data_IF_385808932719
#
_entry.id   IF_385808932719
#
_cell.length_a   1.000
_cell.length_b   1.000
_cell.length_c   1.000
_cell.angle_alpha   90.00
_cell.angle_beta   90.00
_cell.angle_gamma   90.00
#
_symmetry.space_group_name_H-M   'P 1'
#
loop_
_entity.id
_entity.type
_entity.pdbx_description
1 polymer ?
#
# COMPACT_ATOMS: atom_id res chain seq x y z
N UNK A 1 -28.74 -3.05 -12.09
CA UNK A 1 -27.01 -2.81 -10.98
C UNK A 1 -27.16 -1.28 -11.02
N UNK A 2 -26.76 -0.67 -10.09
CA UNK A 2 -26.62 0.66 -9.73
C UNK A 2 -25.42 1.15 -10.26
N UNK A 3 -25.17 2.06 -11.00
CA UNK A 3 -23.98 2.49 -11.33
C UNK A 3 -23.15 3.14 -9.97
N UNK A 4 -22.41 2.67 -9.85
CA UNK A 4 -21.13 3.07 -8.75
C UNK A 4 -20.09 4.33 -10.00
N UNK A 5 -19.88 5.46 -8.22
CA UNK A 5 -19.02 6.69 -9.17
C UNK A 5 -17.68 6.34 -9.56
N UNK A 6 -17.22 6.55 -10.05
CA UNK A 6 -15.94 6.43 -11.07
C UNK A 6 -14.52 7.05 -9.55
N UNK A 7 -13.98 6.60 -9.52
CA UNK A 7 -12.96 6.70 -8.23
C UNK A 7 -12.16 8.00 -9.03
N UNK A 8 -12.24 9.04 -8.32
CA UNK A 8 -11.03 9.64 -8.75
C UNK A 8 -9.87 9.82 -7.62
N UNK A 9 -8.89 9.01 -8.65
CA UNK A 9 -7.55 8.45 -7.91
C UNK A 9 -6.84 9.22 -6.98
N UNK A 10 -6.90 10.82 -7.91
CA UNK A 10 -5.89 11.83 -7.18
C UNK A 10 -6.01 12.40 -5.37
N UNK A 11 -7.53 12.89 -5.58
CA UNK A 11 -8.00 13.21 -3.59
C UNK A 11 -7.84 11.47 -3.12
N UNK A 12 -8.40 10.74 -3.48
CA UNK A 12 -8.11 8.85 -2.68
C UNK A 12 -6.73 8.99 -2.37
N UNK A 13 -5.80 9.48 -3.32
CA UNK A 13 -4.52 8.94 -2.67
C UNK A 13 -3.91 9.70 -1.28
N UNK A 14 -4.12 11.41 -1.75
CA UNK A 14 -3.23 11.78 -1.03
C UNK A 14 -3.99 12.86 -0.23
N UNK A 15 -5.54 12.86 -0.16
CA UNK A 15 -5.97 13.27 1.21
C UNK A 15 -6.07 12.65 2.19
N UNK A 16 -6.16 10.90 2.20
CA UNK A 16 -6.02 10.12 2.98
C UNK A 16 -4.33 10.27 4.15
N UNK A 17 -3.43 10.32 3.19
CA UNK A 17 -2.30 10.86 3.70
C UNK A 17 -2.23 12.45 4.33
N UNK A 18 -2.72 12.81 4.08
CA UNK A 18 -2.98 13.98 4.57
C UNK A 18 -3.49 14.23 5.79
N UNK A 19 -5.05 14.04 6.07
CA UNK A 19 -6.11 13.83 7.10
C UNK A 19 -4.83 12.66 8.34
N UNK A 20 -4.05 11.51 7.61
CA UNK A 20 -3.33 10.87 8.29
C UNK A 20 -2.09 11.55 9.30
N UNK A 21 -1.82 13.01 8.73
CA UNK A 21 -0.96 13.53 9.13
C UNK A 21 -1.31 14.24 10.26
N UNK A 22 -2.32 14.73 10.22
CA UNK A 22 -3.19 15.45 11.14
C UNK A 22 -3.85 14.53 12.61
N UNK A 23 -3.31 13.17 12.89
CA UNK A 23 -3.86 12.24 13.82
C UNK A 23 -2.63 12.57 14.58
N UNK A 24 -3.16 13.90 15.83
CA UNK A 24 -2.82 13.94 16.67
C UNK A 24 -4.38 13.81 17.73
N UNK A 25 -5.56 13.47 16.92
CA UNK A 25 -7.08 13.91 17.31
C UNK A 25 -7.93 12.96 16.85
N UNK A 26 -8.92 12.06 17.49
CA UNK A 26 -9.90 11.23 17.29
C UNK A 26 -10.85 11.70 16.17
N UNK A 27 -10.92 13.20 15.87
CA UNK A 27 -11.60 13.54 14.83
C UNK A 27 -11.06 13.70 13.40
N UNK A 28 -9.69 13.58 13.38
CA UNK A 28 -9.13 12.91 12.03
C UNK A 28 -9.13 11.67 11.47
N UNK A 29 -9.22 10.50 12.35
CA UNK A 29 -9.45 9.12 12.24
C UNK A 29 -10.54 9.02 11.59
N UNK A 30 -11.86 9.37 11.70
CA UNK A 30 -13.14 9.45 11.50
C UNK A 30 -13.18 9.86 10.22
N UNK A 31 -13.10 11.30 10.20
CA UNK A 31 -13.08 11.76 8.56
C UNK A 31 -12.09 11.10 7.27
N UNK A 32 -10.82 10.52 8.51
CA UNK A 32 -10.20 9.39 7.36
C UNK A 32 -10.73 8.55 6.84
N UNK A 33 -11.19 7.42 7.70
CA UNK A 33 -12.14 6.36 7.94
C UNK A 33 -13.32 6.46 7.26
N UNK A 34 -13.81 7.89 6.99
CA UNK A 34 -14.95 7.98 6.20
C UNK A 34 -14.83 8.12 4.81
N UNK A 35 -13.30 9.01 4.67
CA UNK A 35 -13.35 8.65 2.97
C UNK A 35 -12.87 7.74 2.46
N UNK A 36 -11.90 6.55 3.54
CA UNK A 36 -11.26 5.58 2.72
C UNK A 36 -12.75 4.45 2.73
N UNK A 37 -13.85 4.70 3.40
CA UNK A 37 -14.51 3.43 3.33
C UNK A 37 -16.10 3.93 2.24
N UNK A 38 -15.57 5.38 1.90
CA UNK A 38 -16.48 6.04 0.44
C UNK A 38 -15.51 5.93 -0.74
N UNK A 39 -14.79 5.55 -0.58
CA UNK A 39 -13.78 5.58 -1.82
C UNK A 39 -13.64 3.89 -2.46
N UNK A 40 -13.84 2.94 -0.88
CA UNK A 40 -14.73 1.39 -1.48
C UNK A 40 -15.39 1.07 -2.19
N UNK A 41 -16.86 2.31 -1.76
CA UNK A 41 -17.96 2.30 -2.97
C UNK A 41 -17.59 2.93 -4.10
N UNK A 42 -17.13 2.96 -4.53
CA UNK A 42 -16.78 3.46 -6.14
C UNK A 42 -15.99 2.65 -6.92
N UNK A 43 -15.70 2.20 -7.93
CA UNK A 43 -15.16 1.84 -9.20
C UNK A 43 -14.40 2.41 -9.63
N UNK A 44 -13.09 1.60 -10.50
CA UNK A 44 -12.48 1.78 -11.43
C UNK A 44 -13.32 0.95 -13.13
N UNK A 45 -14.33 0.69 -12.24
CA UNK A 45 -14.42 -0.77 -13.78
C UNK A 45 -13.80 -1.89 -13.96
N UNK A 46 -12.54 -1.55 -13.35
CA UNK A 46 -11.62 -3.05 -13.37
C UNK A 46 -11.95 -3.43 -12.29
N UNK A 47 -12.20 -4.95 -12.22
CA UNK A 47 -12.51 -5.72 -10.88
C UNK A 47 -10.86 -6.05 -10.27
N UNK A 48 -9.75 -6.20 -11.28
CA UNK A 48 -8.60 -6.36 -10.21
C UNK A 48 -7.99 -5.44 -9.99
N UNK A 49 -7.98 -4.16 -10.61
CA UNK A 49 -7.76 -2.41 -9.87
C UNK A 49 -8.76 -2.04 -8.58
N UNK A 50 -9.79 -2.90 -8.75
CA UNK A 50 -11.05 -2.56 -7.55
C UNK A 50 -10.69 -3.13 -6.18
N UNK A 51 -9.97 -4.59 -6.35
CA UNK A 51 -9.14 -5.61 -5.49
C UNK A 51 -7.81 -4.98 -4.76
N UNK A 52 -7.34 -4.38 -5.98
CA UNK A 52 -6.22 -4.15 -5.23
C UNK A 52 -5.97 -2.64 -4.26
N UNK A 53 -7.01 -1.71 -5.22
CA UNK A 53 -7.19 -0.47 -4.33
C UNK A 53 -8.03 -0.85 -2.99
N UNK A 54 -9.00 -1.64 -2.83
CA UNK A 54 -9.51 -2.16 -1.73
C UNK A 54 -8.74 -2.91 -0.62
N UNK A 55 -7.82 -3.32 -1.36
CA UNK A 55 -6.64 -4.13 -0.23
C UNK A 55 -5.99 -2.81 0.30
N UNK A 56 -5.51 -1.59 -0.37
CA UNK A 56 -4.06 -1.15 0.05
C UNK A 56 -5.22 -0.09 0.95
N UNK A 57 -6.63 0.21 0.72
CA UNK A 57 -7.29 1.43 1.39
C UNK A 57 -7.58 0.49 2.85
N UNK A 58 -7.91 -0.69 2.73
CA UNK A 58 -8.21 -1.35 4.29
C UNK A 58 -6.90 -1.88 4.70
N UNK A 59 -5.77 -1.84 4.27
CA UNK A 59 -4.48 -2.51 5.02
C UNK A 59 -3.97 -0.56 5.91
N UNK A 60 -4.40 0.27 5.34
CA UNK A 60 -4.08 1.84 5.40
C UNK A 60 -4.76 2.10 6.52
N UNK A 61 -5.95 1.71 6.77
CA UNK A 61 -6.90 1.73 7.74
C UNK A 61 -6.72 0.36 8.84
N UNK A 62 -6.25 -0.68 8.50
CA UNK A 62 -5.93 -1.37 10.19
C UNK A 62 -4.74 -0.46 10.68
N UNK A 63 -3.90 -0.34 9.76
CA UNK A 63 -2.45 0.09 10.35
C UNK A 63 -3.09 1.45 11.08
N UNK A 64 -3.67 3.05 10.36
CA UNK A 64 -4.20 3.88 11.32
C UNK A 64 -4.59 3.31 12.53
N UNK A 65 -5.48 2.07 12.67
CA UNK A 65 -6.21 1.93 13.67
C UNK A 65 -5.33 1.06 14.78
N UNK A 66 -4.56 0.80 14.39
CA UNK A 66 -3.19 -0.15 15.05
C UNK A 66 -2.50 1.15 16.01
N UNK A 67 -2.19 1.92 14.87
CA UNK A 67 -1.43 2.95 15.58
C UNK A 67 -2.27 4.28 16.72
N UNK A 68 -3.44 4.03 16.00
CA UNK A 68 -4.01 5.16 17.47
C UNK A 68 -5.05 5.02 18.65
N UNK A 69 -4.89 3.84 18.07
CA UNK A 69 -5.63 3.13 19.38
C UNK A 69 -5.20 2.06 20.07
N UNK A 70 -4.20 1.02 19.47
CA UNK A 70 -3.28 -0.19 20.19
C UNK A 70 -1.68 0.29 20.10
N UNK A 71 -1.09 1.29 19.83
CA UNK A 71 -0.34 1.49 20.37
C UNK A 71 0.05 2.66 20.62
N UNK A 72 0.80 3.01 21.46
CA UNK A 72 1.59 4.47 21.24
C UNK A 72 2.88 5.08 20.91
N UNK A 73 2.24 5.32 19.72
CA UNK A 73 3.43 5.44 18.61
C UNK A 73 4.81 6.87 18.79
N UNK A 74 4.08 7.88 19.32
CA UNK A 74 5.18 8.87 19.70
C UNK A 74 5.81 8.83 20.87
N UNK A 75 5.72 7.48 21.59
CA UNK A 75 6.13 7.51 22.82
C UNK A 75 7.35 5.75 22.41
N UNK A 76 6.73 4.95 21.91
CA UNK A 76 6.79 3.30 21.36
C UNK A 76 8.11 3.19 20.15
N UNK A 77 7.74 4.12 19.16
CA UNK A 77 8.07 4.19 17.61
C UNK A 77 9.19 5.34 17.60
N UNK A 78 10.65 4.80 17.42
CA UNK A 78 11.24 5.88 16.68
C UNK A 78 12.47 5.27 15.56
N UNK A 79 12.54 5.93 14.93
CA UNK A 79 13.88 5.81 13.58
C UNK A 79 15.51 5.38 14.87
N UNK A 80 16.11 4.44 14.29
CA UNK A 80 16.97 3.86 15.06
C UNK A 80 18.08 4.88 15.56
N UNK A 81 18.52 5.97 14.43
CA UNK A 81 19.40 6.93 14.58
C UNK A 81 18.86 8.07 15.33
N UNK A 82 17.40 8.15 15.73
CA UNK A 82 16.65 9.28 15.93
C UNK A 82 16.93 9.38 17.80
N UNK A 83 17.68 10.83 18.04
CA UNK A 83 18.28 10.84 19.47
C UNK A 83 17.23 11.82 19.98
N UNK A 84 16.18 12.27 18.93
CA UNK A 84 15.06 13.05 19.54
C UNK A 84 13.80 12.53 19.80
N UNK A 85 12.58 12.46 20.79
CA UNK A 85 11.30 11.30 20.70
C UNK A 85 10.66 12.63 19.85
N UNK A 86 9.68 11.74 18.91
CA UNK A 86 9.08 12.58 18.24
C UNK A 86 7.98 13.27 18.72
N UNK A 87 7.66 13.81 19.79
CA UNK A 87 6.50 14.72 21.01
C UNK A 87 7.39 15.95 20.84
N UNK A 88 8.33 15.86 20.73
CA UNK A 88 9.41 17.09 20.71
C UNK A 88 9.62 17.87 19.21
N UNK A 89 9.23 17.11 18.42
CA UNK A 89 9.86 17.47 16.81
C UNK A 89 9.17 18.88 16.60
N UNK A 90 9.12 19.55 16.05
CA UNK A 90 8.47 20.43 15.43
C UNK A 90 7.41 20.04 14.78
N UNK A 91 6.07 20.23 14.18
CA UNK A 91 4.87 19.81 13.42
C UNK A 91 4.76 19.35 12.44
N UNK A 92 5.75 19.57 11.04
CA UNK A 92 6.23 19.28 9.78
C UNK A 92 6.76 18.01 9.87
N UNK A 93 8.17 18.07 11.08
CA UNK A 93 8.55 16.92 11.66
C UNK A 93 7.59 15.73 11.65
N UNK A 94 6.81 15.74 12.70
CA UNK A 94 5.85 14.75 13.03
C UNK A 94 5.00 14.15 11.73
N UNK A 95 4.54 15.28 11.04
CA UNK A 95 4.00 14.80 9.54
C UNK A 95 4.81 13.96 9.21
N UNK A 96 5.85 14.28 8.72
CA UNK A 96 7.06 13.32 7.81
C UNK A 96 6.69 12.05 8.75
N UNK A 97 7.07 12.59 10.01
CA UNK A 97 7.38 10.79 10.63
C UNK A 97 6.05 9.85 10.62
N UNK A 98 5.01 10.45 10.81
CA UNK A 98 3.58 9.78 10.52
C UNK A 98 3.45 9.40 9.32
N UNK A 99 3.71 10.05 8.07
CA UNK A 99 3.89 9.45 6.97
C UNK A 99 4.79 8.39 6.85
N UNK A 100 6.42 8.28 6.85
CA UNK A 100 7.03 7.41 7.12
C UNK A 100 6.44 5.99 8.49
N UNK A 101 5.67 5.98 8.95
CA UNK A 101 5.61 4.73 9.70
C UNK A 101 4.23 4.37 9.04
N UNK A 102 3.44 5.42 8.45
CA UNK A 102 2.44 4.30 8.04
C UNK A 102 3.13 3.43 6.48
N UNK A 103 3.97 4.27 5.76
CA UNK A 103 4.28 3.63 4.46
C UNK A 103 5.57 2.50 5.19
N UNK A 104 5.60 2.34 6.08
CA UNK A 104 7.11 1.02 6.97
C UNK A 104 6.37 -0.34 7.74
N UNK A 105 5.24 -0.79 6.58
CA UNK A 105 4.75 -1.43 7.18
C UNK A 105 6.01 -2.67 8.04
N UNK A 106 6.96 -3.00 7.47
CA UNK A 106 8.01 -3.85 8.09
C UNK A 106 9.19 -3.54 9.31
N UNK A 107 9.14 -2.10 9.38
CA UNK A 107 9.47 -1.14 10.67
C UNK A 107 11.10 -1.30 9.74
N UNK A 108 11.35 -0.87 8.40
CA UNK A 108 13.40 -0.96 8.15
C UNK A 108 13.22 0.19 8.44
N UNK A 109 14.51 0.13 9.51
CA UNK A 109 15.20 1.32 10.09
C UNK A 109 14.46 1.99 11.51
N UNK A 110 13.32 1.47 11.98
CA UNK A 110 12.55 1.74 12.97
C UNK A 110 13.11 0.30 14.15
N UNK A 111 12.76 0.99 15.40
CA UNK A 111 13.28 0.12 16.37
C UNK A 111 12.62 -0.87 16.45
N UNK A 112 11.22 -1.19 16.15
CA UNK A 112 10.14 -2.12 15.83
C UNK A 112 10.34 -3.08 14.26
N UNK A 113 11.93 -3.02 13.86
CA UNK A 113 11.76 -3.50 12.59
C UNK A 113 11.22 -5.27 12.30
N UNK A 114 10.71 -5.86 11.96
CA UNK A 114 10.39 -6.97 11.85
C UNK A 114 11.33 -8.39 11.33
N UNK A 115 11.48 -9.50 12.63
CA UNK A 115 12.46 -10.39 12.23
C UNK A 115 12.69 -10.62 11.03
N UNK A 116 14.16 -11.53 10.66
CA UNK A 116 14.28 -11.69 8.86
C UNK A 116 14.47 -10.68 8.21
N UNK A 117 14.56 -9.70 8.24
CA UNK A 117 14.96 -8.22 7.46
C UNK A 117 16.61 -8.47 7.40
N UNK A 118 16.34 -8.57 5.55
CA UNK A 118 18.13 -8.70 5.47
C UNK A 118 18.71 -7.26 6.07
N UNK A 119 20.05 -7.09 6.36
CA UNK A 119 21.02 -6.10 6.90
C UNK A 119 21.05 -5.34 5.57
N UNK A 120 21.28 -3.43 5.95
CA UNK A 120 20.89 -2.71 4.69
C UNK A 120 22.62 -2.68 4.31
N UNK A 121 22.51 -2.39 2.70
CA UNK A 121 23.33 -2.61 2.31
C UNK A 121 24.59 -1.62 2.16
N UNK A 122 25.98 -2.28 2.45
CA UNK A 122 26.95 -1.73 2.77
C UNK A 122 27.61 -1.13 1.29
N UNK A 123 26.84 -0.76 0.44
CA UNK A 123 27.72 -0.36 -0.85
C UNK A 123 27.39 0.88 -1.54
N UNK A 124 27.92 1.33 -2.45
CA UNK A 124 27.53 3.27 -2.46
C UNK A 124 26.04 3.24 -3.16
N UNK A 125 25.23 3.92 -2.55
CA UNK A 125 23.75 4.65 -2.91
C UNK A 125 23.91 4.16 -4.17
N UNK A 126 24.26 4.29 -5.17
CA UNK A 126 24.31 4.45 -6.92
C UNK A 126 24.13 2.82 -7.61
N UNK A 127 24.98 1.89 -6.24
CA UNK A 127 25.00 0.75 -6.64
C UNK A 127 23.38 0.21 -6.62
N UNK A 128 23.32 0.42 -5.14
CA UNK A 128 21.91 -0.07 -4.81
C UNK A 128 20.59 0.53 -5.63
N UNK A 129 20.59 1.66 -5.91
CA UNK A 129 19.78 2.36 -6.78
C UNK A 129 19.53 1.92 -8.17
N UNK A 130 20.47 1.42 -9.20
CA UNK A 130 20.89 1.02 -10.08
C UNK A 130 20.08 -0.42 -9.93
N UNK A 131 20.82 -1.56 -8.66
CA UNK A 131 20.13 -2.65 -9.43
C UNK A 131 18.96 -2.82 -8.52
N UNK A 132 18.24 -1.86 -8.03
CA UNK A 132 16.71 -1.81 -7.64
C UNK A 132 15.38 -1.16 -8.85
N UNK A 133 16.11 -0.52 -9.67
CA UNK A 133 15.98 -0.15 -11.05
C UNK A 133 15.70 -1.43 -12.00
N UNK A 134 16.25 -1.50 -11.94
CA UNK A 134 16.99 -3.07 -12.90
C UNK A 134 16.18 -4.04 -12.21
N UNK A 135 15.90 -3.95 -11.09
CA UNK A 135 15.20 -5.27 -10.38
C UNK A 135 13.26 -4.41 -10.62
N UNK A 136 12.96 -3.21 -10.57
CA UNK A 136 12.02 -2.64 -10.75
C UNK A 136 11.23 -2.93 -12.15
N UNK A 137 12.34 -2.84 -13.20
CA UNK A 137 12.16 -2.74 -14.77
C UNK A 137 11.49 -4.30 -15.48
N UNK A 138 12.53 -5.42 -14.39
CA UNK A 138 12.19 -6.52 -14.84
C UNK A 138 10.72 -6.86 -14.03
N UNK A 139 10.41 -6.77 -12.88
CA UNK A 139 9.33 -6.82 -12.24
C UNK A 139 8.15 -6.23 -12.98
N UNK A 140 8.28 -5.14 -13.81
CA UNK A 140 7.10 -4.31 -14.94
C UNK A 140 7.40 -5.15 -15.95
N UNK A 141 8.23 -5.44 -16.77
CA UNK A 141 7.82 -6.55 -17.64
C UNK A 141 7.58 -7.77 -17.74
N UNK A 142 7.60 -8.15 -16.35
CA UNK A 142 7.21 -9.64 -16.09
C UNK A 142 5.50 -9.25 -15.60
N UNK A 143 5.21 -8.19 -15.33
CA UNK A 143 3.86 -7.84 -15.02
C UNK A 143 3.43 -7.50 -16.04
N UNK A 144 3.61 -6.62 -17.06
CA UNK A 144 3.07 -6.32 -18.42
C UNK A 144 3.11 -7.86 -19.10
N UNK A 145 4.12 -8.64 -18.97
CA UNK A 145 3.70 -10.20 -19.68
C UNK A 145 2.76 -11.02 -19.36
N UNK A 146 2.15 -11.22 -18.27
CA UNK A 146 1.46 -11.67 -17.15
C UNK A 146 -0.11 -10.80 -17.79
N UNK A 147 0.10 -9.23 -17.63
CA UNK A 147 -1.64 -8.84 -18.39
C UNK A 147 -1.70 -9.32 -19.50
N UNK A 148 -0.83 -9.09 -20.35
CA UNK A 148 -0.55 -9.32 -21.63
C UNK A 148 -1.28 -10.50 -22.18
N UNK A 149 -0.60 -11.84 -21.45
CA UNK A 149 -0.65 -13.17 -21.51
C UNK A 149 -2.55 -13.53 -20.83
N UNK A 150 -2.96 -13.17 -19.27
CA UNK A 150 -3.79 -12.74 -19.64
C UNK A 150 -4.76 -12.43 -20.60
N UNK A 151 -5.02 -11.19 -20.96
CA UNK A 151 -6.16 -10.69 -21.56
C UNK A 151 -5.63 -11.28 -23.17
N UNK A 152 -4.73 -12.10 -23.89
CA UNK A 152 -5.20 -12.56 -25.15
C UNK A 152 -5.28 -14.05 -25.15
N UNK A 153 -5.04 -14.77 -23.75
CA UNK A 153 -5.74 -15.98 -23.83
C UNK A 153 -7.33 -16.28 -23.00
N UNK A 154 -7.64 -17.09 -24.18
CA UNK A 154 -9.05 -16.85 -24.22
C UNK A 154 -9.76 -17.53 -22.92
N UNK A 155 -8.67 -18.84 -22.23
CA UNK A 155 -9.46 -18.90 -20.95
C UNK A 155 -10.12 -18.38 -19.69
N UNK A 156 -9.19 -16.96 -20.01
CA UNK A 156 -9.66 -15.76 -19.06
C UNK A 156 -10.46 -14.75 -19.65
N UNK A 157 -10.57 -14.79 -20.65
CA UNK A 157 -12.36 -13.92 -21.40
C UNK A 157 -13.67 -14.94 -21.06
N UNK A 158 -14.00 -15.95 -21.01
CA UNK A 158 -14.86 -16.65 -20.89
C UNK A 158 -14.95 -16.73 -19.25
N UNK A 159 -16.28 -16.19 -18.58
CA UNK A 159 -17.29 -16.84 -17.15
C UNK A 159 -18.10 -17.29 -16.82
N UNK A 160 -18.14 -17.74 -15.90
CA UNK A 160 -19.52 -18.47 -15.69
C UNK A 160 -19.38 -20.11 -16.83
N UNK A 161 -20.64 -20.48 -17.05
CA UNK A 161 -20.54 -21.98 -17.38
C UNK A 161 -19.84 -22.04 -18.83
N UNK A 162 -19.53 -20.84 -19.11
CA UNK A 162 -17.96 -21.23 -20.88
C UNK A 162 -17.05 -20.92 -20.03
N UNK A 163 -16.71 -20.61 -18.47
CA UNK A 163 -15.27 -21.35 -18.14
C UNK A 163 -15.19 -22.54 -17.95
N UNK A 164 -13.81 -22.22 -19.23
CA UNK A 164 -13.01 -23.47 -19.30
C UNK A 164 -11.97 -23.75 -18.13
N UNK A 165 -11.82 -24.39 -17.73
CA UNK A 165 -10.75 -25.57 -16.84
C UNK A 165 -9.31 -25.58 -17.32
N UNK A 166 -8.47 -24.55 -16.45
CA UNK A 166 -6.83 -24.45 -16.98
C UNK A 166 -6.41 -26.06 -17.62
N UNK A 167 -6.71 -27.40 -17.62
CA UNK A 167 -6.54 -28.64 -17.95
C UNK A 167 -7.64 -28.53 -19.04
N UNK A 168 -8.30 -28.36 -19.59
CA UNK A 168 -8.72 -28.01 -20.92
C UNK A 168 -7.80 -27.50 -22.04
N UNK A 169 -6.85 -26.80 -21.54
CA UNK A 169 -5.39 -26.22 -22.56
C UNK A 169 -4.77 -27.57 -23.07
N UNK A 170 -4.68 -28.59 -22.46
CA UNK A 170 -3.65 -30.15 -22.92
C UNK A 170 -2.30 -29.30 -22.36
N UNK A 171 -1.74 -28.63 -21.77
CA UNK A 171 -0.48 -28.51 -21.05
C UNK A 171 -0.21 -29.09 -19.29
N UNK A 172 -0.56 -30.38 -19.31
CA UNK A 172 -0.45 -31.00 -18.68
C UNK A 172 0.31 -32.26 -19.13
N UNK A 173 1.52 -32.67 -18.18
CA UNK A 173 2.45 -33.72 -18.37
C UNK A 173 2.13 -34.78 -17.19
#
# INVERSE_FOLDING_TARGET
MSERPALAILPYLVLPDIFLTCLLKCSAFLAYAGITVKALGATTRDGLQDYSMGSMFMGQLLTATYLIFLADPLRNFRYRNDATEPVVMPFYKRVHWALCINHAPRGIGWNWQVANVPPPPRGPCWVFVRRQLFRAARCFLLLNFAQSYIHLNPLFTCFGVDAQYITAQGYVW
#
